data_IF_700751473811
#
_entry.id   IF_700751473811
#
_cell.length_a   1.000
_cell.length_b   1.000
_cell.length_c   1.000
_cell.angle_alpha   90.00
_cell.angle_beta   90.00
_cell.angle_gamma   90.00
#
_symmetry.space_group_name_H-M   'P 1'
#
loop_
_entity.id
_entity.type
_entity.pdbx_description
1 polymer ?
#
# COMPACT_ATOMS: atom_id res chain seq x y z
N UNK A 1 8.52 -13.56 0.46
CA UNK A 1 8.39 -12.70 0.14
C UNK A 1 7.39 -12.09 -0.29
N UNK A 2 6.35 -11.83 0.45
CA UNK A 2 4.61 -11.69 -0.08
C UNK A 2 5.17 -10.35 -1.08
N UNK A 3 4.62 -10.16 -2.32
CA UNK A 3 4.49 -9.42 -3.41
C UNK A 3 3.25 -9.37 -4.46
N UNK A 4 2.32 -8.75 -5.22
CA UNK A 4 2.01 -8.22 -5.85
C UNK A 4 2.19 -8.87 -7.28
N UNK A 5 1.77 -9.65 -7.10
CA UNK A 5 2.09 -10.52 -8.82
C UNK A 5 0.60 -10.70 -10.32
N UNK A 6 -0.63 -10.31 -10.04
CA UNK A 6 -1.50 -9.52 -10.94
C UNK A 6 -1.66 -8.56 -11.03
N UNK A 7 -2.10 -7.88 -11.81
CA UNK A 7 -2.83 -6.54 -11.79
C UNK A 7 -3.69 -6.00 -11.00
N UNK A 8 -5.14 -7.32 -10.97
CA UNK A 8 -6.37 -7.16 -10.04
C UNK A 8 -5.99 -7.04 -8.84
N UNK A 9 -4.61 -7.73 -8.10
CA UNK A 9 -4.10 -7.01 -7.01
C UNK A 9 -3.23 -6.10 -6.75
N UNK A 10 -2.63 -5.46 -7.31
CA UNK A 10 -2.38 -3.66 -7.64
C UNK A 10 -3.60 -2.86 -7.06
N UNK A 11 -4.84 -3.24 -8.31
CA UNK A 11 -5.58 -2.34 -8.46
C UNK A 11 -6.77 -2.40 -7.02
N UNK A 12 -6.60 -3.50 -6.73
CA UNK A 12 -7.23 -3.52 -5.17
C UNK A 12 -5.98 -2.71 -4.05
N UNK A 13 -4.82 -3.46 -3.85
CA UNK A 13 -3.77 -2.78 -2.87
C UNK A 13 -3.92 -0.82 -3.19
N UNK A 14 -3.39 -0.56 -4.15
CA UNK A 14 -3.88 1.23 -4.57
C UNK A 14 -4.95 1.41 -3.89
N UNK A 15 -6.01 0.82 -4.13
CA UNK A 15 -7.42 1.34 -3.61
C UNK A 15 -7.57 1.73 -2.41
N UNK A 16 -7.11 0.54 -1.70
CA UNK A 16 -6.95 0.11 -0.25
C UNK A 16 -5.95 1.34 0.42
N UNK A 17 -4.87 1.54 -0.23
CA UNK A 17 -4.47 2.85 0.50
C UNK A 17 -4.61 3.98 0.36
N UNK A 18 -5.66 4.14 -0.99
CA UNK A 18 -6.31 5.64 -1.14
C UNK A 18 -7.40 5.53 -0.32
N UNK A 19 -8.10 4.50 0.54
CA UNK A 19 -8.86 4.47 1.49
C UNK A 19 -8.12 4.87 2.80
N UNK A 20 -7.52 4.42 3.39
CA UNK A 20 -6.25 4.25 4.49
C UNK A 20 -5.78 5.79 4.60
N UNK A 21 -5.65 6.59 3.37
CA UNK A 21 -5.02 7.99 3.44
C UNK A 21 -5.50 8.98 4.26
N UNK A 22 -7.09 9.06 4.02
CA UNK A 22 -7.85 9.40 5.35
C UNK A 22 -7.59 9.22 6.56
N UNK A 23 -7.62 8.28 6.93
CA UNK A 23 -8.05 7.24 8.11
C UNK A 23 -6.85 7.49 8.70
N UNK A 24 -5.66 7.33 8.38
CA UNK A 24 -3.88 7.91 8.89
C UNK A 24 -3.60 9.49 8.79
N UNK A 25 -3.54 9.90 9.89
CA UNK A 25 -2.85 11.66 10.11
C UNK A 25 -1.32 11.14 10.96
N UNK A 26 -1.13 12.30 10.63
CA UNK A 26 0.24 12.87 11.74
C UNK A 26 0.53 12.32 13.11
N UNK A 27 -0.93 12.42 13.71
CA UNK A 27 -1.21 12.19 15.24
C UNK A 27 -1.68 10.29 15.43
N UNK A 28 -1.55 9.63 13.67
CA UNK A 28 -1.92 8.75 14.29
C UNK A 28 -0.48 7.67 14.67
N UNK A 29 -0.49 6.89 16.12
CA UNK A 29 0.11 6.06 16.41
C UNK A 29 0.51 5.00 14.84
N UNK A 30 2.07 4.53 14.94
CA UNK A 30 2.45 3.69 14.05
C UNK A 30 2.12 2.42 14.45
N UNK A 31 1.49 1.80 15.53
CA UNK A 31 1.51 0.74 16.13
C UNK A 31 -0.25 0.82 15.49
N UNK A 32 -0.71 1.79 14.73
CA UNK A 32 -1.99 1.57 14.74
C UNK A 32 -2.36 0.81 13.21
N UNK A 33 -3.44 0.05 13.76
CA UNK A 33 -3.80 -1.06 12.27
C UNK A 33 -3.85 -0.39 11.16
N UNK A 34 -4.98 0.69 10.69
CA UNK A 34 -4.46 1.63 9.96
C UNK A 34 -2.73 1.52 9.38
N UNK A 35 -2.03 2.35 9.89
CA UNK A 35 -0.90 2.69 10.12
C UNK A 35 0.13 1.38 9.62
N UNK A 36 0.02 0.50 10.10
CA UNK A 36 0.64 -0.41 9.59
C UNK A 36 0.07 -0.89 8.62
N UNK A 37 -1.79 -1.13 8.18
CA UNK A 37 -1.67 -1.99 6.64
C UNK A 37 -1.28 -0.76 5.69
N UNK A 38 -1.14 0.50 5.59
CA UNK A 38 -1.11 1.74 4.72
C UNK A 38 0.34 1.57 4.53
N UNK A 39 1.27 1.13 5.19
CA UNK A 39 3.03 1.19 5.23
C UNK A 39 2.95 -0.43 4.23
N UNK A 40 2.20 -1.41 4.81
CA UNK A 40 2.57 -2.94 4.40
C UNK A 40 2.26 -2.50 2.69
N UNK A 41 1.02 -2.21 2.57
CA UNK A 41 0.39 -2.03 1.19
C UNK A 41 0.79 -1.04 0.55
N UNK A 42 1.68 0.22 0.74
CA UNK A 42 2.53 1.02 0.04
C UNK A 42 3.51 0.34 -0.41
N UNK A 43 4.14 -0.28 0.16
CA UNK A 43 5.35 -1.23 -0.29
C UNK A 43 5.37 -1.71 -0.93
N UNK A 44 4.02 -2.67 -0.99
CA UNK A 44 3.73 -4.18 -1.76
C UNK A 44 2.79 -3.12 -3.52
N UNK A 45 2.69 -1.84 -3.29
CA UNK A 45 2.36 -1.31 -4.28
C UNK A 45 3.77 -0.61 -5.13
N UNK A 46 4.20 -0.56 -4.38
CA UNK A 46 6.16 0.18 -5.02
C UNK A 46 6.90 -0.88 -5.40
N UNK A 47 7.15 -1.69 -4.82
CA UNK A 47 8.06 -2.86 -5.19
C UNK A 47 7.09 -3.59 -6.64
N UNK A 48 5.58 -3.72 -6.44
CA UNK A 48 5.18 -4.03 -7.99
C UNK A 48 5.49 -2.73 -9.43
N UNK A 49 4.65 -1.96 -8.66
CA UNK A 49 5.48 -0.18 -9.83
C UNK A 49 6.60 -0.38 -10.38
N UNK A 50 7.73 -0.64 -9.64
CA UNK A 50 9.15 -0.69 -9.70
C UNK A 50 9.66 -1.08 -10.91
N UNK A 51 9.29 -2.84 -10.38
CA UNK A 51 8.84 -3.65 -11.64
C UNK A 51 8.62 -4.09 -12.72
N UNK A 52 7.46 -3.10 -12.98
CA UNK A 52 5.99 -3.23 -13.75
C UNK A 52 5.90 -1.96 -14.41
N UNK A 53 6.43 -0.50 -13.90
CA UNK A 53 6.69 0.25 -14.69
C UNK A 53 7.23 1.70 -14.45
N UNK A 54 8.74 1.10 -13.85
CA UNK A 54 9.91 1.92 -14.13
C UNK A 54 10.65 1.49 -16.17
N UNK A 55 10.25 2.93 -16.04
CA UNK A 55 10.63 3.25 -17.54
C UNK A 55 12.42 3.84 -17.25
#
# INVERSE_FOLDING_TARGET
>A
MTKIETMAQYDWAVKRVEELLPLVTDETPLDDSNSIELELLSNLVADYSEGHFAL
#
